data_IF_183819472400
#
_entry.id   IF_183819472400
#
_cell.length_a   1.000
_cell.length_b   1.000
_cell.length_c   1.000
_cell.angle_alpha   90.00
_cell.angle_beta   90.00
_cell.angle_gamma   90.00
#
_symmetry.space_group_name_H-M   'P 1'
#
loop_
_entity.id
_entity.type
_entity.pdbx_description
1 polymer ?
#
# COMPACT_ATOMS: atom_id res chain seq x y z
N UNK A 1 35.18 4.39 -9.03
CA UNK A 1 34.18 4.91 -7.85
C UNK A 1 33.65 3.72 -7.28
N UNK A 2 32.64 3.38 -8.13
CA UNK A 2 31.88 1.89 -7.34
C UNK A 2 32.43 0.76 -7.02
N UNK A 3 33.59 0.42 -7.98
CA UNK A 3 34.54 -0.55 -7.14
C UNK A 3 35.69 -0.10 -6.45
N UNK A 4 35.33 0.83 -5.96
CA UNK A 4 36.48 1.42 -4.56
C UNK A 4 35.79 1.23 -3.21
N UNK A 5 34.15 1.07 -3.33
CA UNK A 5 33.33 0.38 -2.41
C UNK A 5 32.85 -1.01 -2.68
N UNK A 6 33.69 -1.75 -3.69
CA UNK A 6 33.67 -3.15 -2.86
C UNK A 6 32.18 -3.72 -3.61
N UNK A 7 31.52 -2.76 -5.00
CA UNK A 7 29.80 -3.18 -5.22
C UNK A 7 30.15 -3.50 -6.37
N UNK A 8 29.30 -4.95 -6.28
CA UNK A 8 29.43 -5.44 -7.44
C UNK A 8 29.59 -5.42 -8.72
N UNK A 9 30.18 -6.02 -9.89
CA UNK A 9 30.16 -5.76 -11.15
C UNK A 9 28.36 -5.12 -11.69
N UNK A 10 27.24 -6.36 -11.35
CA UNK A 10 26.38 -6.97 -12.00
C UNK A 10 25.48 -5.21 -11.46
N UNK A 11 25.84 -4.86 -9.73
CA UNK A 11 25.00 -3.84 -8.90
C UNK A 11 25.37 -2.87 -9.58
N UNK A 12 27.06 -2.55 -9.77
CA UNK A 12 27.22 -1.07 -10.57
C UNK A 12 26.80 -1.07 -11.92
N UNK A 13 26.19 -1.85 -12.76
CA UNK A 13 25.92 -1.37 -13.98
C UNK A 13 24.11 -1.55 -13.91
N UNK A 14 23.48 -1.67 -12.94
CA UNK A 14 22.15 -1.10 -12.50
C UNK A 14 22.25 0.29 -11.89
N UNK A 15 23.32 0.37 -11.13
CA UNK A 15 22.79 1.70 -10.83
C UNK A 15 23.54 2.70 -11.99
N UNK A 16 24.34 2.42 -12.92
CA UNK A 16 24.50 3.29 -13.89
C UNK A 16 23.45 3.14 -14.83
N UNK A 17 23.26 2.40 -14.98
CA UNK A 17 21.95 2.74 -15.91
C UNK A 17 20.58 3.39 -15.73
N UNK A 18 20.59 3.24 -14.11
CA UNK A 18 19.16 4.30 -13.50
C UNK A 18 19.84 5.20 -12.97
N UNK A 19 20.46 5.70 -12.94
CA UNK A 19 21.37 7.28 -12.10
C UNK A 19 22.03 7.93 -13.31
N UNK A 20 22.94 6.96 -14.71
CA UNK A 20 24.03 7.55 -15.48
C UNK A 20 25.16 8.67 -14.20
N UNK A 21 25.33 9.50 -15.18
CA UNK A 21 26.61 10.24 -14.09
C UNK A 21 26.20 10.81 -12.73
N UNK A 22 24.76 10.99 -12.50
CA UNK A 22 24.51 11.25 -10.53
C UNK A 22 24.37 10.05 -9.94
N UNK A 23 24.81 9.15 -10.40
CA UNK A 23 25.23 7.57 -9.07
C UNK A 23 25.62 8.27 -7.84
N UNK A 24 26.84 8.47 -8.35
CA UNK A 24 27.95 9.11 -7.28
C UNK A 24 27.51 9.92 -6.67
N UNK A 25 26.34 11.45 -6.68
CA UNK A 25 25.97 12.03 -6.31
C UNK A 25 25.18 11.21 -5.42
N UNK A 26 23.94 10.88 -5.94
CA UNK A 26 22.76 10.23 -5.31
C UNK A 26 23.61 8.75 -4.39
N UNK A 27 24.60 8.29 -4.52
CA UNK A 27 25.01 7.15 -3.51
C UNK A 27 25.60 8.17 -2.66
N UNK A 28 26.57 9.31 -2.25
CA UNK A 28 26.47 9.78 -1.15
C UNK A 28 25.91 10.70 -0.54
N UNK A 29 24.63 11.00 -1.40
CA UNK A 29 23.28 11.57 -0.40
C UNK A 29 21.99 10.68 -0.07
N UNK A 30 22.04 9.83 -0.52
CA UNK A 30 21.26 8.82 0.19
C UNK A 30 21.06 7.56 -0.42
N UNK A 31 22.36 6.39 -0.05
CA UNK A 31 22.32 5.39 -0.62
C UNK A 31 21.61 4.01 -0.61
N UNK A 32 20.23 4.89 0.34
CA UNK A 32 18.63 3.81 0.26
C UNK A 32 18.19 3.50 -0.33
N UNK A 33 17.69 4.82 -1.08
CA UNK A 33 17.05 5.03 -2.80
C UNK A 33 17.56 3.80 -3.89
N UNK A 34 18.86 3.09 -3.36
CA UNK A 34 19.11 2.42 -4.07
C UNK A 34 17.90 1.30 -4.19
N UNK A 35 17.84 1.04 -2.88
CA UNK A 35 16.63 -0.52 -2.41
C UNK A 35 15.16 -0.06 -3.18
N UNK A 36 14.79 1.03 -3.40
CA UNK A 36 13.27 1.39 -3.46
C UNK A 36 13.53 1.59 -4.64
N UNK A 37 14.89 1.95 -5.88
CA UNK A 37 14.56 2.41 -6.78
C UNK A 37 15.11 1.49 -8.12
N UNK A 38 15.77 0.70 -7.76
CA UNK A 38 16.52 -0.32 -8.24
C UNK A 38 16.01 -1.85 -8.41
N UNK A 39 15.51 -2.62 -8.69
CA UNK A 39 15.30 -4.32 -8.83
C UNK A 39 16.06 -4.96 -8.73
N UNK A 40 16.28 -5.89 -7.57
CA UNK A 40 17.16 -6.79 -7.21
C UNK A 40 18.64 -6.00 -6.62
N UNK A 41 18.23 -4.69 -5.94
CA UNK A 41 18.85 -4.12 -4.96
C UNK A 41 17.88 -4.38 -3.67
N UNK A 42 18.37 -5.46 -2.69
CA UNK A 42 17.91 -4.59 -1.21
C UNK A 42 18.57 -3.93 -0.37
N UNK A 43 17.82 -3.75 0.65
CA UNK A 43 18.35 -3.21 1.84
C UNK A 43 19.49 -3.63 2.22
N UNK A 44 20.17 -4.42 2.62
CA UNK A 44 21.32 -5.72 3.00
C UNK A 44 22.62 -4.92 1.52
N UNK A 45 22.21 -4.59 0.90
CA UNK A 45 23.02 -4.63 -0.26
C UNK A 45 23.69 -2.84 -0.08
N UNK A 46 22.36 -2.21 0.05
CA UNK A 46 21.95 -0.87 -0.25
C UNK A 46 22.75 -0.77 0.81
N UNK A 47 22.64 -1.16 2.41
CA UNK A 47 23.41 -0.70 3.94
C UNK A 47 24.94 -1.21 3.83
N UNK A 48 25.11 -2.42 3.24
CA UNK A 48 26.47 -2.16 2.78
C UNK A 48 27.37 -1.37 2.30
N UNK A 49 27.06 -0.65 1.17
CA UNK A 49 27.54 0.30 0.21
C UNK A 49 27.76 1.46 1.26
N UNK A 50 26.12 1.74 2.03
CA UNK A 50 25.97 2.43 2.99
C UNK A 50 26.80 2.75 4.03
N UNK A 51 27.63 2.11 4.59
CA UNK A 51 28.71 1.28 5.86
C UNK A 51 30.05 2.15 4.94
N UNK A 52 30.18 1.60 3.82
CA UNK A 52 31.38 1.81 3.32
C UNK A 52 31.53 3.25 2.68
N UNK A 53 31.05 3.96 2.42
CA UNK A 53 30.49 5.37 2.05
C UNK A 53 30.64 6.18 3.64
N UNK A 54 30.56 5.45 4.92
CA UNK A 54 30.87 5.76 6.21
C UNK A 54 29.61 6.34 6.98
N UNK A 55 28.16 5.91 6.40
CA UNK A 55 26.99 6.14 6.98
C UNK A 55 27.21 5.56 8.68
N UNK A 56 26.94 6.49 9.44
CA UNK A 56 26.81 5.89 10.76
C UNK A 56 25.34 4.79 10.92
N UNK A 57 25.48 3.84 11.87
CA UNK A 57 24.71 2.70 12.10
C UNK A 57 23.87 3.19 12.65
N UNK A 58 23.30 4.41 13.39
CA UNK A 58 22.40 5.41 14.04
C UNK A 58 22.06 6.22 13.05
N UNK A 59 22.44 6.53 11.46
CA UNK A 59 21.80 7.15 10.88
C UNK A 59 20.35 7.78 10.35
N UNK A 60 18.98 8.31 10.94
CA UNK A 60 17.57 8.42 10.74
C UNK A 60 17.63 7.39 9.44
N UNK A 61 18.33 7.75 8.50
CA UNK A 61 18.48 7.16 6.92
C UNK A 61 17.50 6.09 6.92
N UNK A 62 19.12 5.17 7.78
CA UNK A 62 19.41 3.73 7.87
C UNK A 62 18.18 3.35 8.52
N UNK A 63 17.63 3.71 9.65
CA UNK A 63 16.63 3.26 10.46
C UNK A 63 15.25 3.38 9.50
N UNK A 64 14.93 4.01 9.09
CA UNK A 64 14.33 4.55 8.38
C UNK A 64 13.91 3.61 7.56
N UNK A 65 14.79 2.98 6.21
CA UNK A 65 14.91 1.99 5.27
C UNK A 65 14.84 0.90 6.14
N UNK A 66 15.46 0.61 7.12
CA UNK A 66 15.69 -0.91 7.57
C UNK A 66 14.30 -0.97 7.96
N UNK A 67 13.55 -0.42 9.02
CA UNK A 67 12.01 -0.79 8.98
C UNK A 67 11.28 -0.66 8.14
N UNK A 68 10.96 -0.30 6.90
CA UNK A 68 10.61 -0.57 5.90
C UNK A 68 10.77 -2.03 5.22
N UNK A 69 12.68 -2.39 5.16
CA UNK A 69 13.06 -3.75 4.76
C UNK A 69 11.98 -4.76 5.49
N UNK A 70 12.35 -4.57 6.71
CA UNK A 70 11.47 -5.44 8.02
C UNK A 70 10.18 -5.53 7.81
N UNK A 71 9.15 -4.93 7.21
CA UNK A 71 7.86 -4.96 7.12
C UNK A 71 7.51 -5.44 5.90
N UNK A 72 8.42 -5.17 4.71
CA UNK A 72 8.43 -6.22 3.41
C UNK A 72 8.61 -7.75 3.32
N UNK A 73 9.87 -7.57 3.63
CA UNK A 73 10.71 -8.79 4.26
C UNK A 73 9.46 -9.81 5.05
N UNK A 74 9.15 -9.27 5.99
CA UNK A 74 7.76 -10.33 6.59
C UNK A 74 6.68 -10.65 5.88
N UNK A 75 5.84 -9.57 5.34
CA UNK A 75 4.65 -9.61 4.21
C UNK A 75 4.90 -10.55 3.17
N UNK A 76 6.43 -10.38 2.86
CA UNK A 76 6.83 -11.45 1.75
C UNK A 76 6.94 -13.06 2.01
N UNK A 77 7.84 -13.55 3.58
CA UNK A 77 7.94 -14.98 3.91
C UNK A 77 6.77 -15.23 4.68
N UNK A 78 6.09 -14.35 5.24
CA UNK A 78 5.33 -14.96 6.28
C UNK A 78 3.72 -14.75 6.04
N UNK A 79 3.54 -13.86 4.62
CA UNK A 79 2.59 -12.80 4.54
C UNK A 79 1.67 -12.17 5.26
N UNK A 80 2.44 -11.38 6.29
CA UNK A 80 1.89 -10.50 6.88
C UNK A 80 1.40 -9.15 6.34
N UNK A 81 0.06 -8.85 6.37
CA UNK A 81 -0.47 -7.72 5.45
C UNK A 81 -0.18 -6.32 6.76
N UNK A 82 0.37 -6.36 7.92
CA UNK A 82 0.64 -5.73 8.16
C UNK A 82 1.29 -6.19 9.71
N UNK A 83 2.02 -5.05 11.04
CA UNK A 83 3.10 -5.35 11.94
C UNK A 83 2.42 -4.88 13.16
N UNK A 84 1.84 -4.96 14.42
CA UNK A 84 1.83 -4.46 15.16
C UNK A 84 3.07 -3.71 15.77
N UNK A 85 2.66 -2.08 15.98
CA UNK A 85 4.03 -1.13 15.92
C UNK A 85 4.85 -1.82 17.34
N UNK A 86 4.75 -2.21 17.84
CA UNK A 86 5.91 -2.63 18.92
C UNK A 86 6.98 -3.93 18.19
N UNK A 87 5.98 -4.70 17.76
CA UNK A 87 6.94 -5.85 16.71
C UNK A 87 7.60 -5.56 15.97
N UNK A 88 6.89 -4.35 15.14
CA UNK A 88 8.06 -3.90 14.42
C UNK A 88 9.28 -3.28 14.85
N UNK A 89 8.87 -2.52 15.68
CA UNK A 89 10.47 -1.69 16.79
C UNK A 89 10.97 -2.95 16.91
N UNK A 90 10.60 -3.71 17.63
CA UNK A 90 11.32 -4.62 18.21
C UNK A 90 12.19 -5.62 16.91
N UNK A 91 11.40 -5.71 15.72
CA UNK A 91 12.06 -6.49 15.01
C UNK A 91 13.12 -5.77 14.28
N UNK A 92 13.08 -4.49 13.96
CA UNK A 92 13.78 -3.57 13.36
C UNK A 92 15.17 -3.54 14.39
N UNK A 93 14.38 -3.07 15.39
CA UNK A 93 16.00 -3.17 16.30
C UNK A 93 16.54 -3.94 16.42
N UNK A 94 16.30 -5.42 16.28
CA UNK A 94 17.35 -6.80 16.51
C UNK A 94 17.99 -6.71 15.04
N UNK A 95 17.24 -6.41 13.82
CA UNK A 95 17.96 -6.42 12.68
C UNK A 95 19.00 -5.77 12.22
N UNK A 96 18.73 -4.55 12.76
CA UNK A 96 19.81 -3.27 12.74
C UNK A 96 20.74 -3.08 14.08
N UNK A 97 20.51 -4.06 15.33
CA UNK A 97 21.58 -3.51 16.27
C UNK A 97 21.46 -2.48 16.62
N UNK A 98 20.17 -1.76 17.25
CA UNK A 98 19.68 -0.56 17.40
C UNK A 98 19.33 -0.15 18.67
N UNK A 99 19.17 0.55 19.06
CA UNK A 99 17.73 0.53 20.51
C UNK A 99 16.48 0.74 19.84
N UNK A 100 15.82 0.96 20.34
CA UNK A 100 14.30 0.39 19.86
C UNK A 100 13.48 2.25 20.43
N UNK A 101 14.08 2.44 20.65
CA UNK A 101 14.19 4.06 21.16
C UNK A 101 14.89 5.00 20.04
N UNK A 102 15.43 4.42 19.44
CA UNK A 102 16.08 5.19 18.05
C UNK A 102 15.00 5.02 16.86
N UNK A 103 14.36 4.00 17.22
CA UNK A 103 13.16 3.67 15.67
C UNK A 103 11.96 4.48 16.16
N UNK A 104 10.96 4.91 17.39
CA UNK A 104 10.26 5.42 17.34
C UNK A 104 9.92 6.72 16.65
N UNK A 105 11.04 7.53 16.76
CA UNK A 105 10.76 9.33 16.53
C UNK A 105 10.95 8.56 14.61
N UNK A 106 11.45 7.55 14.25
CA UNK A 106 11.74 7.77 12.67
C UNK A 106 10.53 7.11 12.15
N UNK A 107 9.59 6.05 13.18
CA UNK A 107 8.22 5.57 12.56
C UNK A 107 7.48 6.29 12.41
N UNK A 108 7.31 7.66 13.13
CA UNK A 108 6.54 8.16 12.84
C UNK A 108 6.63 9.35 12.33
N UNK A 109 7.84 9.57 11.30
CA UNK A 109 7.97 10.00 10.48
C UNK A 109 7.86 9.69 9.22
N UNK A 110 8.12 8.10 9.29
CA UNK A 110 7.57 7.27 7.96
C UNK A 110 6.13 7.51 8.01
N UNK A 111 5.33 7.82 8.77
CA UNK A 111 4.31 7.62 8.76
C UNK A 111 3.43 8.95 8.55
N UNK A 112 3.92 9.78 8.62
CA UNK A 112 3.60 11.02 8.10
C UNK A 112 4.18 11.37 6.69
N UNK A 113 4.84 10.43 6.13
CA UNK A 113 5.85 10.26 5.08
C UNK A 113 5.06 9.57 3.86
N UNK A 114 5.47 9.37 2.42
CA UNK A 114 4.65 8.24 1.48
C UNK A 114 5.12 6.54 1.46
N UNK A 115 5.93 6.15 3.11
CA UNK A 115 6.60 4.40 2.52
C UNK A 115 5.59 4.37 3.42
N UNK A 116 4.95 5.12 4.96
CA UNK A 116 4.11 3.69 5.26
C UNK A 116 2.70 4.20 5.66
N UNK A 117 1.97 3.38 6.30
CA UNK A 117 0.68 3.81 6.71
C UNK A 117 0.48 3.25 8.41
N UNK A 118 0.15 4.05 9.24
CA UNK A 118 0.17 3.47 10.82
C UNK A 118 -1.46 4.27 10.76
N UNK A 119 -2.05 3.08 10.89
CA UNK A 119 -3.82 3.01 11.50
C UNK A 119 -3.61 2.74 12.87
N UNK A 120 -4.20 3.73 13.60
CA UNK A 120 -4.76 3.16 15.13
C UNK A 120 -5.71 2.63 14.94
N UNK A 121 -6.17 1.21 15.43
CA UNK A 121 -7.49 0.11 15.47
C UNK A 121 -8.37 1.25 16.68
N UNK A 122 -9.59 1.24 15.05
CA UNK A 122 -10.52 2.17 16.31
C UNK A 122 -11.32 1.40 17.10
N UNK A 123 -11.22 1.37 18.64
CA UNK A 123 -12.39 1.90 19.01
C UNK A 123 -13.40 0.52 19.69
N UNK A 124 -13.07 -0.69 19.52
CA UNK A 124 -13.66 -2.08 20.36
C UNK A 124 -12.94 -2.75 21.18
N UNK A 125 -12.25 -2.71 20.79
CA UNK A 125 -10.64 -3.36 21.62
C UNK A 125 -10.14 -2.83 22.60
N UNK A 126 -10.34 -2.08 23.36
CA UNK A 126 -9.60 -1.37 24.60
C UNK A 126 -8.31 -0.61 24.45
N UNK A 127 -8.68 0.40 24.58
CA UNK A 127 -7.80 2.10 24.92
C UNK A 127 -6.39 1.66 25.38
N UNK A 128 -5.38 2.70 24.71
CA UNK A 128 -4.55 2.97 25.49
C UNK A 128 -2.93 2.94 25.35
N UNK A 129 -3.42 1.77 24.60
CA UNK A 129 -1.68 0.89 24.50
C UNK A 129 -0.58 1.27 23.44
N UNK A 130 0.47 1.29 22.94
CA UNK A 130 1.29 1.52 21.84
C UNK A 130 0.96 -0.02 20.92
N UNK A 131 0.95 -0.88 21.26
CA UNK A 131 0.26 -2.35 20.85
C UNK A 131 -1.25 -1.97 20.27
N UNK A 132 -1.94 -1.12 20.15
CA UNK A 132 -2.96 -1.12 19.34
C UNK A 132 -2.93 -0.09 17.73
N UNK A 133 -1.80 0.27 17.78
CA UNK A 133 -1.11 0.95 16.73
C UNK A 133 -0.68 -0.35 15.21
N UNK A 134 -1.14 -0.23 14.05
CA UNK A 134 -0.70 -1.26 12.76
C UNK A 134 -0.08 -0.36 11.90
N UNK A 135 0.87 -0.75 11.58
CA UNK A 135 1.74 -0.21 10.41
C UNK A 135 1.58 -1.41 9.39
N UNK A 136 1.41 -0.91 8.05
CA UNK A 136 1.21 -1.25 6.80
C UNK A 136 2.29 -0.67 6.12
N UNK A 137 2.67 -1.36 4.79
CA UNK A 137 3.63 -0.79 3.89
C UNK A 137 2.36 -0.11 2.98
N UNK A 138 2.47 0.58 2.21
CA UNK A 138 1.56 1.56 2.01
C UNK A 138 0.69 0.83 0.43
N UNK A 139 1.67 -0.28 -0.66
CA UNK A 139 1.08 -1.33 -1.38
C UNK A 139 -0.14 -2.00 -0.95
N UNK A 140 0.25 -2.97 0.18
CA UNK A 140 -0.36 -3.52 1.15
C UNK A 140 -1.67 -2.75 1.74
N UNK A 141 -1.64 -1.53 2.19
CA UNK A 141 -3.00 -0.68 2.88
C UNK A 141 -4.06 -0.73 1.12
N UNK A 142 -3.15 -0.14 0.18
CA UNK A 142 -3.84 0.06 -0.61
C UNK A 142 -4.38 -1.25 -1.02
N UNK A 143 -4.13 -2.31 -1.63
CA UNK A 143 -4.89 -3.74 -2.24
C UNK A 143 -5.53 -4.17 -0.76
N UNK A 144 -5.39 -4.40 0.94
CA UNK A 144 -6.12 -4.67 1.38
C UNK A 144 -7.58 -3.43 1.32
N UNK A 145 -7.48 -2.18 1.44
CA UNK A 145 -8.52 -1.23 1.43
C UNK A 145 -9.62 -1.41 -0.15
N UNK A 146 -8.32 -1.58 -1.22
CA UNK A 146 -9.20 -1.94 -2.58
C UNK A 146 -10.04 -3.82 -2.81
N UNK A 147 -9.76 -4.43 -1.95
CA UNK A 147 -10.70 -5.86 -1.42
C UNK A 147 -11.40 -5.45 -1.09
N UNK A 148 -11.76 -4.88 0.47
CA UNK A 148 -12.79 -4.92 1.39
C UNK A 148 -13.72 -3.74 0.56
N UNK A 149 -13.51 -2.95 -0.49
CA UNK A 149 -14.27 -1.84 -1.14
C UNK A 149 -14.90 -2.84 -2.10
N UNK A 150 -14.37 -3.98 -2.65
CA UNK A 150 -14.86 -4.74 -4.10
C UNK A 150 -15.71 -5.92 -2.97
N UNK A 151 -15.21 -6.50 -1.86
CA UNK A 151 -16.27 -7.36 -1.17
C UNK A 151 -17.46 -6.55 -0.73
N UNK A 152 -17.09 -5.36 -0.07
CA UNK A 152 -18.41 -4.66 0.39
C UNK A 152 -19.85 -4.20 -0.97
N UNK A 153 -19.09 -3.99 -1.92
CA UNK A 153 -19.67 -3.56 -3.22
C UNK A 153 -20.35 -4.81 -3.58
N UNK A 154 -20.07 -6.39 -3.87
CA UNK A 154 -20.96 -7.77 -3.92
C UNK A 154 -21.68 -7.95 -2.82
N UNK A 155 -21.69 -7.87 -1.23
CA UNK A 155 -22.26 -7.77 -0.40
C UNK A 155 -23.35 -7.11 -0.65
N UNK A 156 -23.58 -5.73 -0.85
CA UNK A 156 -24.39 -4.68 -1.22
C UNK A 156 -25.57 -5.14 -2.08
N UNK A 157 -24.75 -5.62 -3.40
CA UNK A 157 -25.77 -5.88 -4.53
C UNK A 157 -26.20 -7.45 -4.24
N UNK A 158 -25.90 -8.19 -3.96
CA UNK A 158 -26.26 -9.95 -3.40
C UNK A 158 -27.52 -9.63 -2.55
N UNK A 159 -27.52 -8.61 -1.29
CA UNK A 159 -28.49 -7.70 -0.35
C UNK A 159 -29.89 -7.51 -1.07
N UNK A 160 -29.33 -6.36 -2.39
CA UNK A 160 -30.15 -5.71 -2.85
C UNK A 160 -31.07 -6.68 -3.66
N UNK A 161 -30.29 -7.48 -4.82
CA UNK A 161 -31.15 -8.64 -5.12
C UNK A 161 -31.63 -9.79 -4.57
N UNK A 162 -31.71 -9.91 -2.83
CA UNK A 162 -31.92 -10.68 -2.43
C UNK A 162 -33.58 -10.10 -1.69
N UNK A 163 -33.25 -8.79 -1.50
CA UNK A 163 -34.42 -7.93 -0.82
C UNK A 163 -35.37 -7.43 -2.11
N UNK A 164 -35.17 -7.42 -3.55
CA UNK A 164 -36.29 -7.40 -4.79
C UNK A 164 -36.64 -8.40 -4.96
N UNK A 165 -36.35 -9.94 -4.82
CA UNK A 165 -36.60 -11.18 -4.56
C UNK A 165 -38.10 -11.08 -3.52
N UNK A 166 -37.50 -10.97 -2.41
CA UNK A 166 -38.06 -10.66 -1.67
C UNK A 166 -39.72 -10.01 -1.78
N UNK A 167 -39.37 -8.83 -2.36
CA UNK A 167 -40.53 -7.78 -2.43
C UNK A 167 -40.95 -8.35 -3.92
N UNK A 168 -40.51 -9.30 -4.59
CA UNK A 168 -41.34 -9.69 -5.96
C UNK A 168 -42.41 -10.48 -5.37
N UNK A 169 -41.77 -11.42 -4.35
CA UNK A 169 -42.09 -12.49 -3.69
C UNK A 169 -43.91 -11.89 -2.73
N UNK A 170 -44.04 -11.07 -2.33
CA UNK A 170 -44.45 -10.47 -1.24
C UNK A 170 -45.64 -9.35 -1.94
N UNK A 171 -45.96 -9.30 -3.50
CA UNK A 171 -46.43 -8.64 -3.82
C UNK A 171 -47.51 -9.71 -5.05
N UNK A 172 -48.24 -9.69 -4.47
CA UNK A 172 -49.52 -9.78 -6.12
C UNK A 172 -50.18 -8.40 -6.20
N UNK A 173 -50.16 -8.31 -7.54
CA UNK A 173 -50.91 -8.11 -7.93
C UNK A 173 -51.15 -6.66 -9.50
N UNK A 174 -51.11 -6.08 -10.34
CA UNK A 174 -50.86 -6.51 -11.54
C UNK A 174 -50.58 -4.89 -12.72
N UNK A 175 -49.56 -5.36 -13.86
CA UNK A 175 -49.61 -4.89 -14.98
C UNK A 175 -48.93 -3.89 -15.01
N UNK A 176 -47.31 -3.82 -14.76
CA UNK A 176 -46.05 -3.26 -15.11
C UNK A 176 -45.09 -4.41 -15.73
N UNK A 177 -44.74 -4.23 -17.04
CA UNK A 177 -43.92 -5.30 -17.83
C UNK A 177 -42.75 -5.24 -17.52
N UNK A 178 -42.36 -6.28 -17.21
CA UNK A 178 -40.41 -6.30 -16.56
C UNK A 178 -39.90 -5.36 -17.29
N UNK A 179 -40.07 -5.06 -18.54
CA UNK A 179 -39.39 -3.91 -19.41
C UNK A 179 -39.35 -2.33 -18.91
N UNK A 180 -40.43 -1.98 -18.27
CA UNK A 180 -40.60 -0.57 -17.51
C UNK A 180 -39.76 -0.44 -16.45
N UNK A 181 -40.49 -1.67 -15.32
CA UNK A 181 -39.93 -1.89 -14.33
C UNK A 181 -38.14 -1.58 -14.40
N UNK A 182 -37.26 -2.21 -15.08
CA UNK A 182 -35.60 -2.45 -15.73
C UNK A 182 -35.41 -0.81 -16.08
N UNK A 183 -36.23 -0.39 -16.71
CA UNK A 183 -36.11 1.19 -17.87
C UNK A 183 -36.04 2.28 -16.68
N UNK A 184 -36.84 2.25 -15.47
CA UNK A 184 -36.52 2.75 -14.57
C UNK A 184 -35.97 3.28 -13.32
N UNK A 185 -35.06 2.20 -12.82
CA UNK A 185 -34.17 1.36 -12.82
C UNK A 185 -32.39 1.66 -13.09
N UNK A 186 -32.68 1.10 -14.61
CA UNK A 186 -31.59 1.92 -14.99
C UNK A 186 -31.00 3.73 -15.15
N UNK A 187 -32.05 4.39 -15.43
CA UNK A 187 -32.17 5.73 -15.56
C UNK A 187 -31.68 6.29 -13.73
N UNK A 188 -31.90 5.61 -12.98
CA UNK A 188 -31.46 5.85 -11.41
C UNK A 188 -30.10 5.42 -11.10
N UNK A 189 -29.86 4.39 -11.71
CA UNK A 189 -28.66 4.12 -11.44
C UNK A 189 -27.24 5.21 -12.16
N UNK A 190 -28.01 5.32 -13.48
CA UNK A 190 -27.22 6.28 -14.33
C UNK A 190 -27.14 7.88 -13.76
N UNK A 191 -28.30 8.70 -12.97
CA UNK A 191 -28.61 9.91 -12.22
C UNK A 191 -27.50 9.60 -11.01
N UNK A 192 -27.36 8.60 -10.54
CA UNK A 192 -26.07 8.73 -9.67
C UNK A 192 -25.04 8.40 -9.53
N UNK A 193 -24.34 8.90 -10.70
CA UNK A 193 -23.02 9.21 -10.80
C UNK A 193 -22.10 8.65 -11.46
N UNK A 194 -22.16 8.03 -12.91
CA UNK A 194 -20.56 7.97 -13.17
C UNK A 194 -21.46 7.64 -15.08
N UNK A 195 -21.60 8.64 -15.83
CA UNK A 195 -21.10 8.65 -17.02
C UNK A 195 -20.45 10.40 -17.69
N UNK A 196 -19.27 10.21 -18.25
CA UNK A 196 -19.31 11.79 -18.81
C UNK A 196 -20.21 11.59 -20.18
N UNK A 197 -20.03 12.59 -20.13
CA UNK A 197 -21.74 13.13 -21.90
C UNK A 197 -21.51 12.57 -23.44
N UNK A 198 -20.16 12.13 -23.50
CA UNK A 198 -19.52 11.49 -24.70
C UNK A 198 -20.49 9.91 -24.90
N UNK A 199 -20.78 9.33 -23.74
CA UNK A 199 -21.17 7.92 -23.65
C UNK A 199 -22.33 7.77 -23.82
N UNK A 200 -22.92 8.93 -23.95
CA UNK A 200 -24.71 8.66 -23.74
C UNK A 200 -25.21 8.92 -25.62
N UNK A 201 -24.42 9.61 -26.23
CA UNK A 201 -25.21 9.56 -27.77
C UNK A 201 -25.08 8.49 -28.48
N UNK A 202 -24.31 7.44 -28.18
CA UNK A 202 -24.07 5.75 -28.80
C UNK A 202 -25.18 5.14 -28.12
N UNK A 203 -25.46 4.87 -27.07
CA UNK A 203 -27.00 4.34 -26.76
C UNK A 203 -28.10 4.57 -27.42
N UNK A 204 -29.01 5.82 -27.42
CA UNK A 204 -29.43 6.15 -28.45
C UNK A 204 -30.14 6.00 -29.65
N UNK A 205 -28.92 5.77 -30.46
CA UNK A 205 -28.74 4.85 -31.97
C UNK A 205 -29.22 3.71 -31.77
N UNK A 206 -29.18 2.95 -31.21
CA UNK A 206 -29.23 1.01 -30.34
C UNK A 206 -30.90 0.87 -30.27
N UNK A 207 -31.88 1.19 -29.93
CA UNK A 207 -32.46 1.09 -29.55
C UNK A 207 -34.19 2.22 -30.86
N UNK A 208 -33.84 2.31 -31.52
CA UNK A 208 -34.74 3.09 -32.83
C UNK A 208 -34.13 1.66 -34.09
#
# INVERSE_FOLDING_TARGET
FLRQYDVPLHLSEKILRTYGEASIRILREDPYRLASEIHGVGFKSADRIAQKLGIPADSPKRLAAGAVYVLNQLAEREGHCFLPYGDLIETAAEMLETEADALTPVLESLGQGSSVVIESANMAENLASPEGKRVYARPLYAAECEVARRLAALIRTARDEARLEAAMRGQGAPGATTKERLGHLARRALEGGMATKDQGAAIEGALT
#
